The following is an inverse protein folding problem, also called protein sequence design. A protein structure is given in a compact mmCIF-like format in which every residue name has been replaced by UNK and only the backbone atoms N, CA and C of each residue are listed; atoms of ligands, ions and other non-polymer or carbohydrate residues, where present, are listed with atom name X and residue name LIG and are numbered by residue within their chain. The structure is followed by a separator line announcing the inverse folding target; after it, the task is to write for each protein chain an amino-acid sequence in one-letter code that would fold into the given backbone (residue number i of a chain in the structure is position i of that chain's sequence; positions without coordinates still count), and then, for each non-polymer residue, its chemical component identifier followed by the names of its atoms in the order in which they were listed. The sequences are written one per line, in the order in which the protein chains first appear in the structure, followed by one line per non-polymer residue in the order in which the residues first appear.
data_IF_167417141543
#
_entry.id   IF_167417141543
#
_cell.length_a   1.000
_cell.length_b   1.000
_cell.length_c   1.000
_cell.angle_alpha   90.00
_cell.angle_beta   90.00
_cell.angle_gamma   90.00
#
_symmetry.space_group_name_H-M   'P 1'
#
loop_
_entity.id
_entity.type
_entity.pdbx_description
1 polymer ?
#
# COMPACT_ATOMS: atom_id res chain seq x y z
N UNK A 1 2.39 -23.86 -13.45
CA UNK A 1 2.38 -22.43 -13.41
C UNK A 1 1.47 -21.78 -14.48
N UNK A 2 0.80 -21.12 -13.70
CA UNK A 2 -0.37 -20.16 -14.25
C UNK A 2 0.36 -18.96 -14.39
N UNK A 3 0.20 -18.51 -15.99
CA UNK A 3 0.80 -17.14 -15.86
C UNK A 3 -0.42 -16.06 -15.62
N UNK A 4 0.10 -15.45 -14.39
CA UNK A 4 -0.67 -14.44 -13.97
C UNK A 4 -0.52 -13.46 -15.19
N UNK A 5 -1.86 -13.42 -15.83
CA UNK A 5 -2.50 -12.09 -17.12
C UNK A 5 -2.71 -11.37 -16.14
N UNK A 6 -1.80 -10.22 -15.95
CA UNK A 6 -1.71 -9.03 -14.84
C UNK A 6 -2.12 -7.79 -15.86
N UNK A 7 -3.08 -7.82 -16.86
CA UNK A 7 -3.17 -6.71 -17.89
C UNK A 7 -3.73 -6.02 -17.53
N UNK A 8 -2.92 -4.99 -17.84
CA UNK A 8 -4.02 -3.46 -17.63
C UNK A 8 -4.58 -2.75 -16.61
N UNK A 9 -4.30 -3.45 -15.26
CA UNK A 9 -5.47 -2.97 -14.19
C UNK A 9 -4.46 -2.36 -13.10
N UNK A 10 -5.66 -1.11 -13.05
CA UNK A 10 -5.95 -0.36 -11.66
C UNK A 10 -6.57 -1.12 -10.24
N UNK A 11 -6.29 -0.89 -9.56
CA UNK A 11 -6.54 -1.81 -7.91
C UNK A 11 -7.41 -0.15 -7.46
N UNK A 12 -8.46 -0.69 -7.39
CA UNK A 12 -9.93 0.83 -6.99
C UNK A 12 -10.95 -0.68 -6.17
N UNK A 13 -11.00 0.20 -4.88
CA UNK A 13 -12.06 -0.69 -4.21
C UNK A 13 -12.13 -1.82 -3.97
N UNK A 14 -10.92 -2.28 -3.91
CA UNK A 14 -10.46 -3.47 -3.45
C UNK A 14 -11.14 -4.72 -4.82
N UNK A 15 -11.07 -3.96 -6.16
CA UNK A 15 -11.39 -4.67 -7.20
C UNK A 15 -10.01 -4.22 -8.07
N UNK A 16 -9.61 -5.15 -9.02
CA UNK A 16 -9.13 -4.92 -9.85
C UNK A 16 -9.94 -4.52 -11.72
N UNK A 17 -9.65 -3.47 -11.90
CA UNK A 17 -10.43 -2.91 -12.79
C UNK A 17 -9.36 -2.44 -14.40
N UNK A 18 -10.10 -2.74 -15.58
CA UNK A 18 -9.10 -2.04 -16.71
C UNK A 18 -9.49 -0.57 -16.72
N UNK A 19 -8.41 0.19 -17.06
CA UNK A 19 -8.43 1.25 -17.36
C UNK A 19 -8.68 1.93 -18.42
N UNK A 20 -9.45 3.00 -18.13
CA UNK A 20 -10.07 3.89 -19.67
C UNK A 20 -8.98 4.76 -20.66
N UNK A 21 -7.73 4.49 -20.55
CA UNK A 21 -6.59 4.76 -20.63
C UNK A 21 -6.07 4.31 -22.10
N UNK A 22 -5.62 4.95 -23.05
CA UNK A 22 -4.82 4.56 -24.14
C UNK A 22 -3.15 4.97 -23.48
N UNK A 23 -2.89 5.18 -22.70
CA UNK A 23 -1.56 5.77 -22.33
C UNK A 23 -1.04 4.13 -21.56
N UNK A 24 0.18 3.66 -22.56
CA UNK A 24 0.66 2.23 -22.02
C UNK A 24 2.15 2.31 -22.37
N UNK A 25 2.81 1.52 -20.91
CA UNK A 25 4.27 1.42 -20.98
C UNK A 25 4.48 -0.55 -20.79
N UNK A 26 5.53 -0.70 -21.95
CA UNK A 26 6.11 -2.19 -21.54
C UNK A 26 6.82 -2.49 -20.52
N UNK A 27 6.75 -3.68 -19.28
CA UNK A 27 7.74 -3.91 -18.26
C UNK A 27 8.49 -4.33 -18.94
N UNK A 28 9.83 -4.02 -19.19
CA UNK A 28 11.04 -4.59 -19.87
C UNK A 28 11.59 -5.94 -18.33
N UNK A 29 11.96 -7.10 -18.05
CA UNK A 29 13.39 -7.55 -17.53
C UNK A 29 14.62 -6.96 -18.00
N UNK A 30 14.96 -6.17 -17.17
CA UNK A 30 16.42 -5.61 -17.15
C UNK A 30 17.47 -6.80 -17.57
N UNK A 31 17.63 -7.66 -17.40
CA UNK A 31 18.35 -8.80 -17.64
C UNK A 31 18.87 -9.21 -18.37
N UNK A 32 17.42 -9.31 -19.54
CA UNK A 32 17.14 -10.54 -21.04
C UNK A 32 17.03 -9.24 -21.51
N UNK A 33 16.10 -7.94 -21.57
CA UNK A 33 16.20 -7.14 -22.53
C UNK A 33 14.11 -7.40 -22.80
N UNK A 34 13.81 -8.60 -22.59
CA UNK A 34 12.31 -9.36 -23.17
C UNK A 34 11.28 -8.80 -22.19
N UNK A 35 10.13 -8.32 -22.94
CA UNK A 35 8.81 -7.91 -22.35
C UNK A 35 8.66 -8.86 -21.63
N UNK A 36 7.88 -8.56 -20.47
CA UNK A 36 7.41 -9.11 -19.36
C UNK A 36 5.72 -9.30 -19.73
N UNK A 37 5.45 -7.57 -18.96
CA UNK A 37 4.11 -7.42 -19.55
C UNK A 37 3.66 -5.96 -19.71
N UNK A 38 2.65 -5.19 -19.89
CA UNK A 38 2.23 -4.15 -20.71
C UNK A 38 1.07 -3.54 -19.41
N UNK A 39 1.85 -1.75 -18.55
CA UNK A 39 1.01 -1.75 -18.07
C UNK A 39 0.04 -0.13 -18.53
N UNK A 40 -1.12 -0.06 -17.81
CA UNK A 40 -1.64 0.75 -18.40
C UNK A 40 -2.17 2.25 -17.41
N UNK A 41 -1.82 3.42 -17.94
CA UNK A 41 -1.90 4.75 -16.86
C UNK A 41 -3.35 4.89 -16.29
N UNK A 42 -3.51 5.64 -15.26
CA UNK A 42 -5.06 5.64 -14.73
C UNK A 42 -4.82 6.90 -15.44
N UNK A 43 -6.14 7.21 -15.52
CA UNK A 43 -6.91 8.78 -16.15
C UNK A 43 -7.29 9.08 -15.21
N UNK A 44 -7.40 11.13 -15.25
CA UNK A 44 -7.49 11.16 -14.27
C UNK A 44 -8.68 11.19 -13.60
N UNK A 45 -10.13 10.87 -14.21
CA UNK A 45 -11.35 10.39 -13.79
C UNK A 45 -10.98 9.49 -12.78
N UNK A 46 -10.72 8.37 -13.02
CA UNK A 46 -9.77 6.75 -12.06
C UNK A 46 -9.20 7.46 -11.09
N UNK A 47 -8.40 8.74 -11.22
CA UNK A 47 -7.36 8.79 -9.96
C UNK A 47 -8.68 9.47 -9.01
N UNK A 48 -9.60 10.27 -9.55
CA UNK A 48 -10.61 10.87 -8.71
C UNK A 48 -11.56 9.83 -8.16
N UNK A 49 -12.30 8.74 -8.59
CA UNK A 49 -12.58 7.64 -8.22
C UNK A 49 -12.23 7.24 -6.76
N UNK A 50 -10.83 6.71 -7.41
CA UNK A 50 -9.77 6.64 -6.26
C UNK A 50 -9.90 7.16 -4.92
N UNK A 51 -9.89 8.26 -5.18
CA UNK A 51 -9.84 9.27 -3.94
C UNK A 51 -11.01 9.40 -3.25
N UNK A 52 -12.29 9.65 -3.96
CA UNK A 52 -13.76 9.24 -3.42
C UNK A 52 -14.02 8.38 -2.75
N UNK A 53 -13.42 7.06 -3.55
CA UNK A 53 -13.49 5.69 -2.45
C UNK A 53 -12.50 5.33 -1.34
N UNK A 54 -11.76 5.73 -1.20
CA UNK A 54 -10.68 6.36 -0.44
C UNK A 54 -10.98 7.27 1.28
N UNK A 55 -12.26 8.40 0.55
CA UNK A 55 -12.54 8.41 1.20
C UNK A 55 -13.61 8.27 2.56
N UNK A 56 -14.64 7.78 1.62
CA UNK A 56 -15.80 7.06 2.02
C UNK A 56 -15.41 6.15 2.83
N UNK A 57 -14.10 4.63 2.83
CA UNK A 57 -13.92 4.08 3.57
C UNK A 57 -13.37 4.82 4.86
N UNK A 58 -12.19 6.08 4.42
CA UNK A 58 -11.11 6.62 5.37
C UNK A 58 -12.42 6.90 6.83
N UNK A 59 -13.34 7.09 6.56
CA UNK A 59 -14.55 7.65 7.45
C UNK A 59 -15.45 6.64 8.07
N UNK A 60 -15.44 5.45 7.95
CA UNK A 60 -15.82 4.52 8.59
C UNK A 60 -14.52 3.91 9.60
N UNK A 61 -13.13 3.63 9.02
CA UNK A 61 -12.24 2.96 9.64
C UNK A 61 -11.94 3.99 10.68
N UNK A 62 -11.26 5.24 10.40
CA UNK A 62 -11.19 6.35 11.70
C UNK A 62 -11.95 5.91 13.18
N UNK A 63 -13.80 5.57 12.76
CA UNK A 63 -14.45 5.08 14.03
C UNK A 63 -13.79 3.54 14.74
N UNK A 64 -13.18 3.09 14.17
CA UNK A 64 -12.66 1.26 14.60
C UNK A 64 -11.21 2.33 15.56
N UNK A 65 -11.17 1.60 17.00
CA UNK A 65 -10.21 2.03 17.53
C UNK A 65 -8.78 1.42 17.09
N UNK A 66 -7.63 2.61 17.27
CA UNK A 66 -6.32 2.21 17.02
C UNK A 66 -5.67 0.90 16.99
N UNK A 67 -5.90 0.07 18.25
CA UNK A 67 -5.56 -1.45 18.58
C UNK A 67 -5.87 -2.20 17.99
N UNK A 68 -7.75 -2.52 17.54
CA UNK A 68 -8.23 -3.37 16.47
C UNK A 68 -7.79 -3.04 14.71
N UNK A 69 -7.62 -1.71 14.65
CA UNK A 69 -6.76 -1.52 13.53
C UNK A 69 -5.39 -2.12 13.26
N UNK A 70 -4.87 -2.27 14.14
CA UNK A 70 -3.31 -2.73 14.32
C UNK A 70 -3.08 -4.04 14.10
N UNK A 71 -4.35 -5.01 14.71
CA UNK A 71 -4.82 -6.32 14.34
C UNK A 71 -4.88 -6.47 12.95
N UNK A 72 -5.81 -5.91 12.15
CA UNK A 72 -6.16 -6.19 10.98
C UNK A 72 -5.27 -5.86 10.50
N UNK A 73 -4.00 -4.52 10.35
CA UNK A 73 -2.84 -4.67 9.40
C UNK A 73 -1.74 -5.87 9.68
N UNK A 74 -1.83 -5.99 11.25
CA UNK A 74 -0.74 -7.36 11.15
C UNK A 74 -1.31 -8.79 10.76
N UNK A 75 -2.04 -9.25 10.41
CA UNK A 75 -2.90 -10.40 9.35
C UNK A 75 -2.38 -10.19 8.05
N UNK A 76 -1.54 -9.16 7.76
CA UNK A 76 -0.62 -9.13 6.54
C UNK A 76 0.28 -9.72 6.91
N UNK A 77 0.88 -9.92 7.58
CA UNK A 77 2.29 -11.00 7.97
C UNK A 77 2.45 -12.43 7.49
N UNK A 78 1.23 -13.06 7.73
CA UNK A 78 1.34 -14.36 7.37
C UNK A 78 0.72 -14.73 5.95
N UNK A 79 0.27 -13.34 4.91
CA UNK A 79 -0.08 -13.47 3.77
C UNK A 79 1.50 -12.87 3.09
N UNK A 80 2.20 -12.00 3.41
CA UNK A 80 3.39 -11.78 2.89
C UNK A 80 4.42 -12.91 3.06
N UNK A 81 4.40 -14.22 3.94
CA UNK A 81 5.39 -14.86 4.00
C UNK A 81 5.01 -16.34 2.93
N UNK A 82 3.74 -16.35 2.68
CA UNK A 82 3.10 -17.26 2.04
C UNK A 82 3.42 -17.15 0.51
N UNK A 83 3.45 -15.66 0.38
CA UNK A 83 3.84 -15.19 -1.41
C UNK A 83 4.85 -14.86 -1.31
N UNK A 84 5.92 -14.70 -0.05
CA UNK A 84 7.67 -14.47 -0.35
C UNK A 84 8.23 -15.03 -1.62
N UNK A 85 7.99 -15.95 -1.99
CA UNK A 85 8.91 -16.73 -2.99
C UNK A 85 8.29 -16.44 -4.14
N UNK A 86 7.28 -16.23 -4.69
CA UNK A 86 6.44 -15.41 -6.16
C UNK A 86 6.79 -14.23 -5.71
N UNK A 87 6.66 -13.16 -4.92
CA UNK A 87 6.80 -11.99 -4.78
C UNK A 87 8.86 -11.80 -5.15
N UNK A 88 9.43 -12.46 -4.63
CA UNK A 88 10.65 -12.36 -5.15
C UNK A 88 11.25 -13.05 -6.90
N UNK A 89 10.65 -13.51 -7.16
CA UNK A 89 10.90 -14.03 -8.54
C UNK A 89 10.26 -12.92 -9.55
N UNK A 90 9.34 -12.31 -9.19
CA UNK A 90 8.70 -11.56 -9.92
C UNK A 90 9.46 -10.48 -9.61
N UNK A 91 9.84 -9.38 -8.47
CA UNK A 91 11.09 -8.99 -8.18
C UNK A 91 12.38 -9.07 -9.03
N UNK A 92 13.23 -10.30 -9.01
CA UNK A 92 14.38 -10.34 -9.78
C UNK A 92 13.74 -10.15 -11.33
N UNK A 93 12.68 -10.29 -12.00
CA UNK A 93 11.89 -10.10 -13.01
C UNK A 93 12.24 -8.88 -13.69
N UNK A 94 11.07 -8.17 -12.35
CA UNK A 94 10.64 -6.36 -13.19
C UNK A 94 11.73 -5.60 -13.02
N UNK A 95 12.72 -5.64 -11.98
CA UNK A 95 13.57 -4.88 -11.26
C UNK A 95 14.72 -5.88 -11.33
N UNK A 96 15.49 -6.45 -11.94
CA UNK A 96 16.87 -7.08 -12.08
C UNK A 96 17.16 -7.48 -10.58
N UNK A 97 16.84 -7.36 -9.49
CA UNK A 97 17.51 -7.31 -8.08
C UNK A 97 18.00 -9.08 -8.29
N UNK A 98 19.07 -9.06 -7.20
CA UNK A 98 19.17 -10.67 -6.97
C UNK A 98 18.28 -11.52 -6.20
N UNK A 99 17.93 -12.71 -6.38
CA UNK A 99 16.62 -13.35 -5.60
C UNK A 99 17.25 -12.94 -3.69
N UNK A 100 18.32 -13.13 -3.24
CA UNK A 100 18.49 -12.70 -1.77
C UNK A 100 18.40 -11.46 -1.57
N UNK A 101 18.25 -10.65 -2.63
CA UNK A 101 18.17 -8.99 -1.88
C UNK A 101 16.61 -8.56 -1.98
N UNK A 102 15.51 -9.54 -2.79
CA UNK A 102 14.45 -9.70 -3.52
C UNK A 102 14.13 -9.80 -1.77
N UNK A 103 13.98 -11.72 -2.03
CA UNK A 103 13.62 -11.77 -0.11
C UNK A 103 13.97 -11.14 1.26
N UNK A 104 15.41 -10.57 1.23
CA UNK A 104 15.73 -9.95 2.53
C UNK A 104 15.02 -8.47 2.21
N UNK A 105 14.58 -7.62 1.37
CA UNK A 105 13.48 -6.62 1.25
C UNK A 105 12.44 -7.26 1.76
N UNK A 106 11.70 -8.65 1.14
CA UNK A 106 10.52 -8.60 1.74
C UNK A 106 10.67 -8.98 3.44
N UNK A 107 11.50 -9.62 3.98
CA UNK A 107 11.98 -9.61 5.33
C UNK A 107 11.55 -8.54 5.82
N UNK A 108 12.69 -7.51 5.47
CA UNK A 108 12.47 -6.36 6.23
C UNK A 108 11.05 -5.88 5.87
N UNK A 109 10.51 -6.09 4.98
CA UNK A 109 9.04 -5.31 4.73
C UNK A 109 7.84 -5.77 6.01
N UNK A 110 8.07 -7.33 6.10
CA UNK A 110 7.22 -7.77 6.87
C UNK A 110 7.54 -7.43 8.77
N UNK A 111 9.07 -7.61 8.99
CA UNK A 111 9.96 -6.57 10.05
C UNK A 111 9.01 -4.95 10.68
N UNK A 112 9.09 -4.77 9.33
CA UNK A 112 8.35 -3.43 9.17
C UNK A 112 7.08 -3.30 9.51
N UNK A 113 6.02 -4.30 9.00
CA UNK A 113 4.71 -4.71 9.67
C UNK A 113 4.56 -4.68 10.89
N UNK A 114 5.24 -5.71 11.42
CA UNK A 114 5.02 -6.08 12.64
C UNK A 114 5.59 -4.76 14.30
N UNK A 115 6.65 -3.80 13.57
CA UNK A 115 7.16 -2.66 14.48
C UNK A 115 6.04 -1.78 14.29
N UNK A 116 5.55 -1.63 13.21
CA UNK A 116 4.72 -0.36 12.96
C UNK A 116 3.31 -0.64 14.25
N UNK A 117 3.11 -1.85 13.76
CA UNK A 117 1.94 -2.41 14.59
C UNK A 117 1.64 -1.96 16.40
N UNK A 118 2.98 -2.53 16.20
CA UNK A 118 3.64 -2.72 17.62
C UNK A 118 3.61 -1.46 17.89
N UNK A 119 4.12 -0.56 17.52
CA UNK A 119 4.56 1.47 17.72
C UNK A 119 3.01 1.60 17.76
N UNK A 120 2.24 1.59 17.12
CA UNK A 120 0.75 2.23 17.19
C UNK A 120 0.15 1.75 18.92
N UNK A 121 0.32 0.68 19.55
CA UNK A 121 -0.32 0.53 20.84
C UNK A 121 0.84 1.38 21.79
N UNK A 122 1.69 2.50 20.96
CA UNK A 122 2.38 3.53 22.16
C UNK A 122 1.52 5.10 21.81
N UNK A 123 0.62 4.82 21.21
CA UNK A 123 -0.18 6.36 20.74
C UNK A 123 -0.50 7.04 21.71
N UNK A 124 0.31 8.21 22.27
CA UNK A 124 -0.62 8.96 23.50
C UNK A 124 -0.97 10.32 22.72
N UNK A 125 -2.23 11.01 23.65
CA UNK A 125 -2.09 12.22 23.68
C UNK A 125 -1.77 13.03 24.48
N UNK A 126 -1.59 14.21 25.54
CA UNK A 126 -0.99 14.65 26.04
C UNK A 126 -2.20 15.93 27.20
N UNK A 127 -1.97 15.80 28.40
CA UNK A 127 -2.82 16.33 29.28
C UNK A 127 -2.22 17.35 29.17
N UNK A 128 -1.95 18.84 29.05
CA UNK A 128 -1.89 20.20 30.65
C UNK A 128 -2.83 20.90 30.60
N UNK A 129 -1.90 21.80 31.58
CA UNK A 129 -2.26 22.85 32.84
C UNK A 129 -2.28 24.11 31.42
N UNK A 130 -3.83 24.66 32.14
CA UNK A 130 -4.18 26.18 31.66
C UNK A 130 -3.71 26.91 32.50
N UNK A 131 -3.55 28.19 32.03
CA UNK A 131 -3.22 29.59 32.69
C UNK A 131 -4.53 29.68 33.51
N UNK A 132 -5.70 29.04 33.10
CA UNK A 132 -6.78 29.64 33.10
C UNK A 132 -7.03 28.72 34.53
N UNK A 133 -7.66 29.28 36.20
CA UNK A 133 -8.45 28.14 36.92
C UNK A 133 -9.33 27.28 36.59
N UNK A 134 -9.21 26.11 36.65
CA UNK A 134 -10.49 25.17 36.47
C UNK A 134 -10.39 24.76 34.68
N UNK A 135 -9.64 24.94 34.10
CA UNK A 135 -9.16 24.29 32.89
C UNK A 135 -7.97 23.65 32.15
N UNK A 136 -8.50 22.45 31.12
CA UNK A 136 -7.39 21.75 31.39
C UNK A 136 -7.39 21.46 29.82
N UNK A 137 -6.05 21.30 29.03
CA UNK A 137 -6.43 21.15 27.78
C UNK A 137 -5.35 19.75 27.32
N UNK A 138 -6.14 19.16 26.75
CA UNK A 138 -6.20 17.68 25.87
C UNK A 138 -5.76 17.86 24.61
N UNK A 139 -4.80 17.12 24.16
CA UNK A 139 -4.35 17.00 23.02
C UNK A 139 -4.20 15.34 22.59
N UNK A 140 -5.36 15.13 21.76
CA UNK A 140 -5.53 13.69 20.65
C UNK A 140 -5.33 14.19 19.17
N UNK A 141 -4.10 13.01 18.61
CA UNK A 141 -4.09 12.74 17.30
C UNK A 141 -5.28 12.02 16.81
N UNK A 142 -5.53 12.67 15.20
CA UNK A 142 -6.41 12.19 14.94
C UNK A 142 -6.03 12.27 13.31
N UNK A 143 -6.60 10.82 12.81
CA UNK A 143 -6.66 10.97 11.36
C UNK A 143 -6.67 12.40 10.36
N UNK A 144 -5.78 12.38 9.29
CA UNK A 144 -5.75 13.35 8.44
C UNK A 144 -6.56 12.86 7.52
N UNK A 145 -7.08 12.16 7.00
CA UNK A 145 -7.95 11.39 5.99
C UNK A 145 -7.42 10.76 5.02
N UNK A 146 -7.65 11.03 3.84
CA UNK A 146 -6.98 10.53 2.41
C UNK A 146 -5.56 10.82 2.45
N UNK A 147 -4.53 10.17 2.34
CA UNK A 147 -3.26 10.25 1.74
C UNK A 147 -2.57 9.71 0.57
N UNK A 148 -1.66 10.52 -0.15
CA UNK A 148 -0.81 9.79 -1.16
C UNK A 148 0.57 9.29 -1.04
N UNK A 149 0.64 8.54 -2.09
CA UNK A 149 2.16 7.57 -1.66
C UNK A 149 2.76 7.36 -3.16
N UNK A 150 3.94 8.44 -3.45
CA UNK A 150 4.59 7.98 -4.64
C UNK A 150 5.70 7.43 -4.22
N UNK A 151 5.46 5.90 -4.68
CA UNK A 151 6.72 5.19 -4.75
C UNK A 151 7.84 4.68 -5.84
N UNK A 152 8.97 4.59 -5.39
CA UNK A 152 10.43 4.87 -6.64
C UNK A 152 10.44 2.78 -6.85
N UNK A 153 10.99 2.90 -7.66
CA UNK A 153 11.67 1.92 -8.11
C UNK A 153 12.44 0.70 -7.59
N UNK A 154 13.31 1.45 -6.92
CA UNK A 154 14.89 0.73 -6.11
C UNK A 154 14.56 0.31 -5.14
N UNK A 155 13.59 0.31 -3.54
CA UNK A 155 12.47 -0.48 -3.15
C UNK A 155 11.00 -0.76 -3.34
N UNK A 156 10.77 -0.85 -4.08
CA UNK A 156 9.23 -0.83 -4.02
C UNK A 156 7.99 -1.07 -3.15
N UNK A 157 8.81 -2.55 -2.68
CA UNK A 157 7.58 -3.18 -1.71
C UNK A 157 7.39 -2.37 -0.09
N UNK A 158 9.06 -2.21 0.50
CA UNK A 158 9.75 -1.83 1.42
C UNK A 158 8.99 -0.40 1.26
N UNK A 159 9.44 0.22 0.22
CA UNK A 159 8.95 1.97 0.31
C UNK A 159 7.18 1.89 0.62
N UNK A 160 6.80 1.42 -0.24
CA UNK A 160 4.90 0.89 -0.25
C UNK A 160 4.69 1.00 1.18
N UNK A 161 5.03 -0.28 1.87
CA UNK A 161 4.80 -0.50 2.88
C UNK A 161 4.42 0.69 3.93
N UNK A 162 6.00 1.39 3.78
CA UNK A 162 6.56 2.34 4.91
C UNK A 162 5.10 3.71 4.59
N UNK A 163 4.39 3.88 3.01
CA UNK A 163 2.91 4.78 3.25
C UNK A 163 2.03 4.28 3.65
N UNK A 164 1.32 2.44 3.11
CA UNK A 164 0.30 2.58 3.16
C UNK A 164 0.60 2.07 5.06
N UNK A 165 1.24 1.27 5.38
CA UNK A 165 0.84 0.76 6.76
C UNK A 165 0.99 1.69 7.72
N UNK A 166 1.71 2.52 7.77
CA UNK A 166 1.37 4.18 9.06
C UNK A 166 0.40 4.56 8.78
N UNK A 167 -0.29 4.19 7.61
CA UNK A 167 -1.08 5.64 6.98
C UNK A 167 -2.79 4.73 7.53
N UNK A 168 -2.30 4.05 7.32
CA UNK A 168 -4.27 3.05 7.90
C UNK A 168 -4.33 2.50 9.24
N UNK A 169 -2.97 1.99 9.61
CA UNK A 169 -2.69 1.97 11.54
C UNK A 169 -3.52 3.13 11.99
N UNK A 170 -2.78 4.33 11.47
CA UNK A 170 -3.48 5.75 12.19
C UNK A 170 -4.71 6.29 11.80
N UNK A 171 -5.75 5.46 10.96
CA UNK A 171 -6.74 5.40 10.53
C UNK A 171 -7.60 6.81 9.27
N UNK A 172 -6.12 6.70 8.50
CA UNK A 172 -6.01 6.81 7.34
C UNK A 172 -6.18 6.08 6.33
N UNK A 173 -6.49 6.71 5.06
CA UNK A 173 -6.73 5.76 4.00
C UNK A 173 -5.57 6.23 2.93
N UNK A 174 -5.24 5.38 1.87
CA UNK A 174 -4.11 6.05 0.98
C UNK A 174 -4.08 5.66 -0.21
N UNK A 175 -3.77 6.68 -1.21
CA UNK A 175 -4.19 5.83 -2.91
C UNK A 175 -2.30 5.80 -3.22
N UNK A 176 -2.24 4.97 -3.90
CA UNK A 176 -0.72 4.55 -4.14
C UNK A 176 -0.18 4.77 -5.95
N UNK A 177 0.46 5.95 -5.97
CA UNK A 177 1.10 5.90 -7.54
C UNK A 177 2.40 4.75 -7.52
N UNK A 178 2.71 3.83 -8.02
CA UNK A 178 3.64 3.41 -8.42
C UNK A 178 4.73 3.58 -9.24
N UNK A 179 6.12 3.88 -9.06
CA UNK A 179 6.91 3.90 -9.92
C UNK A 179 6.78 3.19 -11.50
N UNK A 180 6.45 3.54 -12.47
CA UNK A 180 6.27 2.57 -14.21
C UNK A 180 7.03 1.78 -14.22
N UNK A 181 8.35 1.64 -13.48
CA UNK A 181 9.39 0.81 -13.28
C UNK A 181 8.75 -0.45 -12.81
N UNK A 182 8.22 -0.48 -12.02
CA UNK A 182 8.07 -1.73 -10.84
C UNK A 182 6.41 -1.53 -10.56
N UNK A 183 5.53 -1.54 -11.12
CA UNK A 183 4.23 -1.56 -11.30
C UNK A 183 3.32 -2.55 -11.39
N UNK A 184 3.91 -4.07 -11.84
CA UNK A 184 3.46 -5.50 -12.19
C UNK A 184 3.63 -5.92 -10.12
N UNK A 185 4.85 -5.53 -9.56
CA UNK A 185 4.86 -6.10 -8.14
C UNK A 185 4.48 -5.36 -7.17
N UNK A 186 3.79 -4.05 -7.79
CA UNK A 186 2.93 -3.54 -6.93
C UNK A 186 1.84 -3.97 -7.01
N UNK A 187 1.52 -4.05 -8.14
CA UNK A 187 -0.42 -4.51 -8.34
C UNK A 187 -0.22 -5.87 -7.99
N UNK A 188 0.75 -7.16 -7.97
CA UNK A 188 0.84 -8.44 -7.20
C UNK A 188 0.61 -8.20 -5.66
N UNK A 189 1.60 -7.02 -4.91
CA UNK A 189 1.08 -6.68 -3.70
C UNK A 189 -0.51 -6.30 -3.59
N UNK A 190 -1.37 -5.73 -4.22
CA UNK A 190 -3.01 -5.57 -4.50
C UNK A 190 -3.70 -6.98 -4.04
N UNK A 191 -3.18 -8.03 -4.55
CA UNK A 191 -3.89 -9.29 -4.16
C UNK A 191 -3.53 -9.44 -2.78
N UNK A 192 -2.35 -9.32 -2.29
CA UNK A 192 -2.24 -9.93 -1.01
C UNK A 192 -3.43 -8.46 0.01
N UNK A 193 -3.40 -7.40 -0.32
CA UNK A 193 -4.17 -6.74 0.48
C UNK A 193 -5.57 -6.96 -0.14
N UNK A 194 -6.37 -7.26 -1.08
CA UNK A 194 -7.59 -7.85 -1.62
C UNK A 194 -7.77 -9.53 -0.44
N UNK A 195 -6.90 -9.64 -0.67
CA UNK A 195 -7.44 -11.05 0.22
C UNK A 195 -6.62 -11.08 1.78
N UNK A 196 -6.65 -9.98 2.03
CA UNK A 196 -6.54 -9.63 3.46
C UNK A 196 -7.94 -9.24 4.30
N UNK A 197 -7.71 -9.01 5.77
CA UNK A 197 -9.06 -8.46 6.48
C UNK A 197 -9.44 -7.00 6.25
N UNK A 198 -8.11 -6.24 5.66
CA UNK A 198 -8.59 -4.60 5.47
C UNK A 198 -9.53 -4.49 4.52
N UNK A 199 -10.59 -3.12 4.94
CA UNK A 199 -11.75 -2.94 4.28
C UNK A 199 -11.38 -2.19 2.90
N UNK A 200 -12.38 -2.83 1.91
CA UNK A 200 -12.34 -2.05 0.89
C UNK A 200 -12.23 -0.45 0.63
N UNK A 201 -11.39 -0.21 -0.35
CA UNK A 201 -11.17 1.17 -0.20
C UNK A 201 -9.97 2.02 0.16
N UNK A 202 -9.66 1.56 1.18
CA UNK A 202 -8.56 1.72 1.94
C UNK A 202 -7.05 1.95 1.40
N UNK A 203 -6.73 1.23 0.87
CA UNK A 203 -6.20 1.28 0.03
C UNK A 203 -6.38 1.06 -1.94
N UNK A 204 -5.62 1.96 -2.44
CA UNK A 204 -6.11 2.39 -3.81
C UNK A 204 -4.48 1.99 -4.62
N UNK A 205 -4.54 1.63 -5.87
CA UNK A 205 -3.04 1.88 -6.14
C UNK A 205 -3.28 2.01 -7.90
N UNK A 206 -3.18 3.25 -8.74
CA UNK A 206 -3.37 3.59 -9.24
C UNK A 206 -2.07 4.16 -10.32
N UNK A 207 -1.14 3.59 -10.94
CA UNK A 207 -0.26 3.44 -11.72
C UNK A 207 -0.29 4.54 -12.84
N UNK A 208 0.27 5.69 -12.98
CA UNK A 208 0.76 6.60 -14.12
C UNK A 208 2.00 6.93 -13.71
N UNK A 209 2.49 8.01 -14.92
CA UNK A 209 4.02 9.12 -14.43
C UNK A 209 3.88 10.07 -13.96
#
# INVERSE_FOLDING_TARGET
MEVFEMTNQLFINNEFIESNSNETMDVINPATGEKIDTITFATKDEVNQAIEKSKQAQLEWEKIPQPTRAEHVKLLIPLFEQNKDELAQLYVKEQGKTLAEAQGEIDKSIQFIDYMTSLSMSNKGEVLQNSVENETIQLTKKPIGVTAGIVPWNAPILVLLRKVIPAIVTGCSVVIKPSEETTLLTLRLAEIFKASTIPAGLIQIVPGT
#
